data_IF_614316254167
#
_entry.id   IF_614316254167
#
_cell.length_a   1.000
_cell.length_b   1.000
_cell.length_c   1.000
_cell.angle_alpha   90.00
_cell.angle_beta   90.00
_cell.angle_gamma   90.00
#
_symmetry.space_group_name_H-M   'P 1'
#
loop_
_entity.id
_entity.type
_entity.pdbx_description
1 polymer ?
#
# COMPACT_ATOMS: atom_id res chain seq x y z
N UNK A 1 -21.03 1.14 18.92
CA UNK A 1 -20.25 0.50 19.12
C UNK A 1 -19.35 -0.53 19.00
N UNK A 2 -18.08 -0.50 18.33
CA UNK A 2 -17.99 -1.81 17.71
C UNK A 2 -16.16 -2.03 18.31
N UNK A 3 -15.64 -2.96 18.76
CA UNK A 3 -14.44 -3.10 19.12
C UNK A 3 -13.66 -2.84 17.78
N UNK A 4 -12.33 -2.53 17.41
CA UNK A 4 -11.74 -2.71 15.54
C UNK A 4 -10.21 -2.17 16.50
N UNK A 5 -9.02 -2.63 15.86
CA UNK A 5 -7.76 -2.64 15.25
C UNK A 5 -7.51 -1.20 14.54
N UNK A 6 -7.16 -0.62 14.47
CA UNK A 6 -6.30 0.66 13.28
C UNK A 6 -4.71 -0.02 12.95
N UNK A 7 -5.04 -0.03 12.08
CA UNK A 7 -4.17 -0.57 10.86
C UNK A 7 -2.82 1.14 10.84
N UNK A 8 -1.72 1.25 10.92
CA UNK A 8 -0.80 2.28 10.50
C UNK A 8 0.40 2.00 10.33
N UNK A 9 0.93 1.52 9.13
CA UNK A 9 2.04 0.83 8.47
C UNK A 9 2.61 -0.72 8.72
N UNK A 10 2.90 -0.82 9.81
CA UNK A 10 3.36 -2.69 10.42
C UNK A 10 3.13 -2.45 11.86
N UNK A 11 2.04 -1.08 12.39
CA UNK A 11 1.73 -1.71 13.46
C UNK A 11 0.13 -2.02 13.83
N UNK A 12 -0.14 -2.32 14.38
CA UNK A 12 -1.64 -2.53 14.85
C UNK A 12 -2.35 -2.11 16.54
N UNK A 13 -3.28 -1.18 16.00
CA UNK A 13 -3.54 -0.82 17.77
C UNK A 13 -5.19 -1.01 17.83
N UNK A 14 -5.36 -1.78 19.18
CA UNK A 14 -6.55 -2.15 19.54
C UNK A 14 -7.02 -1.03 19.82
N UNK A 15 -8.59 -1.00 19.56
CA UNK A 15 -9.40 0.68 19.99
C UNK A 15 -10.83 0.12 19.72
N UNK A 16 -11.48 1.03 20.12
CA UNK A 16 -13.09 1.00 19.92
C UNK A 16 -13.52 2.16 18.92
N UNK A 17 -14.41 2.21 18.21
CA UNK A 17 -15.28 2.43 17.14
C UNK A 17 -16.42 3.06 18.08
N UNK A 18 -16.70 4.02 18.35
CA UNK A 18 -18.01 4.82 18.88
C UNK A 18 -19.05 5.38 18.12
N UNK A 19 -20.23 5.57 17.68
CA UNK A 19 -20.87 6.25 17.29
C UNK A 19 -21.88 7.08 18.18
N UNK A 20 -21.53 8.72 17.70
CA UNK A 20 -22.48 9.55 19.00
C UNK A 20 -23.24 9.72 17.97
N UNK A 21 -24.01 11.03 18.23
CA UNK A 21 -24.90 12.08 17.66
C UNK A 21 -24.94 12.62 16.34
N UNK A 22 -23.64 12.60 16.17
CA UNK A 22 -22.99 13.83 14.84
C UNK A 22 -22.04 13.61 14.25
N UNK A 23 -21.48 12.67 15.56
CA UNK A 23 -19.74 12.43 15.12
C UNK A 23 -19.81 10.76 15.81
N UNK A 24 -18.53 9.97 14.99
CA UNK A 24 -17.90 8.94 15.57
C UNK A 24 -16.27 8.88 16.01
N UNK A 25 -15.97 8.28 16.43
CA UNK A 25 -14.86 8.25 17.57
C UNK A 25 -14.25 7.04 16.99
N UNK A 26 -12.64 6.96 17.25
CA UNK A 26 -11.79 5.80 17.25
C UNK A 26 -10.84 6.34 18.32
N UNK A 27 -11.01 5.52 19.43
CA UNK A 27 -10.27 5.91 20.50
C UNK A 27 -9.12 4.30 20.66
N UNK A 28 -8.25 4.73 20.72
CA UNK A 28 -6.89 3.77 20.53
C UNK A 28 -6.91 2.99 22.15
N UNK A 29 -6.44 1.84 22.49
CA UNK A 29 -6.15 1.21 23.48
C UNK A 29 -7.38 1.32 24.35
N UNK A 30 -8.07 0.98 23.79
CA UNK A 30 -9.37 0.26 25.18
C UNK A 30 -9.91 -0.87 23.76
N UNK A 31 -10.82 -1.76 25.14
CA UNK A 31 -11.68 -2.57 24.55
C UNK A 31 -12.82 -3.09 25.26
N UNK A 32 -13.99 -3.35 25.22
CA UNK A 32 -15.25 -4.22 25.14
C UNK A 32 -15.13 -5.61 25.75
N UNK A 33 -15.21 -5.07 27.16
CA UNK A 33 -15.17 -6.65 28.10
C UNK A 33 -16.91 -7.26 27.57
N UNK A 34 -16.81 -8.68 27.36
CA UNK A 34 -18.06 -8.91 27.28
C UNK A 34 -19.17 -9.18 28.64
N UNK A 35 -19.22 -8.43 29.98
CA UNK A 35 -19.25 -7.80 30.41
C UNK A 35 -20.21 -6.50 29.87
N UNK A 36 -19.72 -5.95 28.57
CA UNK A 36 -19.71 -4.80 28.35
C UNK A 36 -19.37 -3.63 28.72
N UNK A 37 -18.54 -3.84 29.79
CA UNK A 37 -17.62 -2.37 30.29
C UNK A 37 -16.27 -2.60 29.64
N UNK A 38 -16.10 -0.67 29.68
CA UNK A 38 -15.03 -0.31 28.33
C UNK A 38 -14.19 -0.21 29.08
N UNK A 39 -12.55 -0.49 29.16
CA UNK A 39 -11.70 -0.91 29.98
C UNK A 39 -10.51 -0.79 28.97
N UNK A 40 -9.53 0.08 29.67
CA UNK A 40 -8.23 0.51 29.17
C UNK A 40 -6.98 -0.96 29.29
N UNK A 41 -7.14 -1.55 27.89
CA UNK A 41 -6.10 -2.99 27.76
C UNK A 41 -4.77 -3.32 28.31
N UNK A 42 -4.27 -1.97 28.85
CA UNK A 42 -3.01 -2.26 29.63
C UNK A 42 -3.70 -2.16 31.32
N UNK A 43 -4.75 -2.27 31.79
CA UNK A 43 -5.20 -2.38 33.12
C UNK A 43 -5.64 -3.70 33.04
N UNK A 44 -5.30 -4.53 31.70
CA UNK A 44 -6.28 -6.13 32.21
C UNK A 44 -5.24 -7.05 32.54
N UNK A 45 -5.45 -7.99 33.11
CA UNK A 45 -4.93 -9.16 33.27
C UNK A 45 -4.21 -9.78 32.32
N UNK A 46 -2.79 -10.26 32.39
CA UNK A 46 -2.24 -11.09 30.89
C UNK A 46 -3.17 -11.96 30.09
N UNK A 47 -3.44 -12.44 29.09
CA UNK A 47 -4.26 -13.43 28.66
C UNK A 47 -5.64 -13.29 28.71
N UNK A 48 -6.28 -12.40 29.53
CA UNK A 48 -7.25 -11.68 29.57
C UNK A 48 -7.85 -10.80 28.35
N UNK A 49 -7.35 -10.49 27.89
CA UNK A 49 -7.49 -9.86 26.35
C UNK A 49 -7.58 -10.45 24.84
N UNK A 50 -8.22 -10.97 24.09
CA UNK A 50 -7.78 -11.65 22.72
C UNK A 50 -8.06 -10.45 21.98
N UNK A 51 -6.88 -10.20 20.95
CA UNK A 51 -7.08 -8.92 20.44
C UNK A 51 -7.23 -9.28 18.88
N UNK A 52 -8.23 -8.47 17.58
CA UNK A 52 -8.93 -8.62 16.84
C UNK A 52 -8.22 -9.21 15.97
N UNK A 53 -6.63 -9.00 15.66
CA UNK A 53 -5.07 -9.32 14.72
C UNK A 53 -3.97 -9.51 15.70
N UNK A 54 -3.75 -10.76 15.03
CA UNK A 54 -2.13 -11.14 16.18
C UNK A 54 -1.61 -9.38 16.33
N UNK A 55 -0.81 -9.40 17.47
CA UNK A 55 -0.08 -8.44 17.42
C UNK A 55 1.70 -8.63 16.99
N UNK A 56 2.11 -8.25 15.94
CA UNK A 56 3.86 -8.07 16.02
C UNK A 56 3.81 -7.41 16.79
N UNK A 57 3.75 -6.32 17.45
CA UNK A 57 4.60 -5.54 18.20
C UNK A 57 4.56 -5.62 19.66
N UNK A 58 5.62 -5.63 20.57
CA UNK A 58 6.02 -5.49 21.54
C UNK A 58 4.66 -4.79 22.22
N UNK A 59 4.07 -4.78 23.23
CA UNK A 59 3.26 -3.78 24.20
C UNK A 59 4.43 -2.97 24.90
N UNK A 60 4.50 -1.77 24.23
CA UNK A 60 5.40 -0.80 24.74
C UNK A 60 4.85 0.02 25.96
N UNK A 61 5.05 0.11 26.87
CA UNK A 61 4.79 0.81 28.47
C UNK A 61 4.03 1.98 28.28
N UNK A 62 4.57 2.77 26.94
CA UNK A 62 3.15 4.14 26.52
C UNK A 62 2.38 3.57 25.40
N UNK A 63 1.56 3.25 25.59
CA UNK A 63 0.73 3.16 24.63
C UNK A 63 -0.47 4.59 24.84
N UNK A 64 -0.03 5.42 24.05
CA UNK A 64 -0.72 7.03 23.30
C UNK A 64 -2.08 6.52 23.20
N UNK A 65 -2.83 6.77 24.35
CA UNK A 65 -4.30 7.28 24.50
C UNK A 65 -4.45 8.12 22.73
N UNK A 66 -4.92 8.02 21.53
CA UNK A 66 -5.42 8.87 20.81
C UNK A 66 -6.52 8.57 20.43
N UNK A 67 -7.38 9.24 20.40
CA UNK A 67 -8.74 9.93 20.26
C UNK A 67 -9.06 10.51 19.05
N UNK A 68 -9.43 9.87 17.91
CA UNK A 68 -9.60 10.30 16.89
C UNK A 68 -11.31 10.63 16.40
N UNK A 69 -11.93 12.25 16.02
CA UNK A 69 -13.28 12.69 16.01
C UNK A 69 -13.67 12.97 14.91
N UNK A 70 -14.81 12.53 14.09
CA UNK A 70 -15.37 12.63 13.18
C UNK A 70 -16.41 13.41 13.05
N UNK A 71 -17.09 14.62 12.04
CA UNK A 71 -18.27 14.62 11.58
C UNK A 71 -18.89 13.62 10.81
N UNK A 72 -19.92 12.98 10.56
CA UNK A 72 -20.34 12.47 9.25
C UNK A 72 -20.26 13.40 8.19
N UNK A 73 -20.63 14.46 8.18
CA UNK A 73 -20.47 14.88 7.36
C UNK A 73 -19.20 15.26 6.39
N UNK A 74 -18.16 15.00 7.23
CA UNK A 74 -16.49 14.96 6.77
C UNK A 74 -16.64 13.93 5.37
N UNK A 75 -17.33 12.67 5.89
CA UNK A 75 -16.91 11.57 5.47
C UNK A 75 -17.26 11.34 4.29
N UNK A 76 -15.65 10.78 3.69
CA UNK A 76 -16.39 11.12 1.67
C UNK A 76 -16.51 9.69 1.33
N UNK A 77 -15.78 8.84 1.64
CA UNK A 77 -16.09 7.36 1.52
C UNK A 77 -15.83 6.69 2.75
N UNK A 78 -16.31 5.24 2.94
CA UNK A 78 -15.84 3.99 3.13
C UNK A 78 -15.86 2.46 2.65
N UNK A 79 -15.16 2.21 2.07
CA UNK A 79 -14.35 1.20 1.80
C UNK A 79 -14.25 -0.29 2.18
N UNK A 80 -14.95 -1.43 1.87
CA UNK A 80 -14.81 -2.40 2.17
C UNK A 80 -13.23 -2.93 2.00
N UNK A 81 -12.21 -3.71 2.75
CA UNK A 81 -11.05 -3.98 2.90
C UNK A 81 -10.57 -5.21 3.22
N UNK A 82 -9.96 -5.61 2.81
CA UNK A 82 -9.35 -6.79 3.21
C UNK A 82 -7.34 -6.23 4.18
N UNK A 83 -7.19 -7.45 5.43
CA UNK A 83 -6.06 -7.36 6.10
C UNK A 83 -5.81 -8.49 6.58
N UNK A 84 -4.36 -8.87 6.38
CA UNK A 84 -4.35 -10.58 6.01
C UNK A 84 -4.96 -11.63 4.93
N UNK A 85 -5.20 -10.91 4.12
CA UNK A 85 -5.98 -11.85 3.18
C UNK A 85 -7.28 -11.94 3.22
N UNK A 86 -7.84 -11.17 4.77
CA UNK A 86 -9.41 -11.60 5.31
C UNK A 86 -10.19 -10.17 5.32
N UNK A 87 -11.54 -11.03 4.39
CA UNK A 87 -12.36 -9.76 4.26
C UNK A 87 -12.72 -9.18 5.98
N UNK A 88 -12.19 -8.05 6.86
CA UNK A 88 -12.62 -7.64 8.02
C UNK A 88 -11.98 -7.01 8.30
N UNK A 89 -11.77 -5.54 7.11
CA UNK A 89 -11.27 -4.55 7.23
C UNK A 89 -12.42 -3.32 6.88
N UNK A 90 -12.36 -2.45 7.23
CA UNK A 90 -12.66 -0.90 6.62
C UNK A 90 -12.09 -0.01 6.32
N UNK A 91 -11.86 0.51 5.39
CA UNK A 91 -11.19 1.89 5.47
C UNK A 91 -12.00 3.25 5.34
N UNK A 92 -11.60 4.65 5.81
CA UNK A 92 -12.51 5.16 6.25
C UNK A 92 -12.13 6.53 5.94
N UNK A 93 -12.58 7.50 4.76
CA UNK A 93 -11.50 8.33 4.16
C UNK A 93 -12.33 10.07 4.48
N UNK A 94 -11.48 11.05 5.42
CA UNK A 94 -11.90 12.16 5.14
C UNK A 94 -11.85 13.41 4.36
N UNK A 95 -12.49 13.95 4.41
CA UNK A 95 -12.79 15.27 3.24
C UNK A 95 -11.21 16.15 3.69
N UNK A 96 -10.85 16.15 5.18
CA UNK A 96 -9.55 17.10 5.14
C UNK A 96 -7.86 15.80 4.64
N UNK A 97 -8.38 14.97 3.66
CA UNK A 97 -7.28 14.01 3.49
C UNK A 97 -6.72 13.05 4.48
N UNK A 98 -7.49 12.79 5.54
CA UNK A 98 -6.83 11.82 6.69
C UNK A 98 -7.75 10.59 6.36
N UNK A 99 -7.25 9.42 6.76
CA UNK A 99 -8.17 7.97 6.27
C UNK A 99 -7.31 6.76 7.38
N UNK A 100 -8.47 6.21 7.63
CA UNK A 100 -8.29 5.26 8.58
C UNK A 100 -8.68 3.64 8.28
N UNK A 101 -7.40 2.75 8.27
CA UNK A 101 -7.80 1.38 8.43
C UNK A 101 -8.17 0.30 9.58
N UNK A 102 -9.79 -0.12 9.71
CA UNK A 102 -9.60 -0.38 10.63
C UNK A 102 -9.97 -2.18 10.21
N UNK A 103 -8.87 -3.02 10.92
CA UNK A 103 -9.84 -4.52 11.13
C UNK A 103 -11.05 -4.65 12.14
N UNK A 104 -11.58 -5.28 11.72
CA UNK A 104 -12.99 -5.23 12.51
C UNK A 104 -13.28 -7.32 12.87
N UNK A 105 -13.97 -7.50 14.23
CA UNK A 105 -14.07 -8.66 14.84
C UNK A 105 -15.22 -9.53 12.99
N UNK A 106 -14.77 -10.43 12.70
CA UNK A 106 -15.27 -10.91 11.18
C UNK A 106 -16.81 -10.65 10.98
N UNK A 107 -17.49 -11.06 12.33
CA UNK A 107 -19.05 -11.08 12.25
C UNK A 107 -19.27 -9.31 12.13
N UNK A 108 -18.80 -8.49 12.63
CA UNK A 108 -19.23 -7.34 12.91
C UNK A 108 -18.61 -6.16 11.52
N UNK A 109 -17.80 -6.56 10.63
CA UNK A 109 -17.57 -5.94 9.74
C UNK A 109 -18.46 -5.55 8.82
N UNK A 110 -19.37 -5.76 8.58
CA UNK A 110 -20.79 -5.35 7.25
C UNK A 110 -21.36 -4.70 8.21
N UNK A 111 -21.70 -5.27 9.29
CA UNK A 111 -23.05 -4.45 10.49
C UNK A 111 -21.98 -3.14 10.66
N UNK A 112 -20.90 -2.67 10.72
CA UNK A 112 -20.45 -1.73 10.93
C UNK A 112 -20.31 -0.63 9.98
N UNK A 113 -20.09 -1.16 8.33
CA UNK A 113 -20.12 -0.75 7.25
C UNK A 113 -21.70 -0.35 7.11
N UNK A 114 -22.44 -0.85 7.25
CA UNK A 114 -24.03 -0.76 6.80
C UNK A 114 -24.42 0.73 8.02
N UNK A 115 -23.53 0.49 9.58
CA UNK A 115 -24.18 1.82 10.22
C UNK A 115 -23.60 3.08 9.88
N UNK A 116 -22.21 2.74 9.12
CA UNK A 116 -21.52 3.95 8.75
C UNK A 116 -22.13 4.49 7.47
N UNK A 117 -22.70 3.71 6.17
CA UNK A 117 -24.05 4.22 5.41
C UNK A 117 -25.50 4.56 6.13
N UNK A 118 -25.53 4.51 7.00
CA UNK A 118 -26.73 5.06 7.84
C UNK A 118 -26.49 6.56 8.48
N UNK A 119 -25.29 6.63 9.14
CA UNK A 119 -24.93 7.80 9.51
C UNK A 119 -24.39 9.11 8.88
N UNK A 120 -23.78 8.41 7.79
CA UNK A 120 -22.59 9.49 7.05
C UNK A 120 -23.70 9.65 5.63
N UNK A 121 -24.58 10.31 5.56
CA UNK A 121 -25.92 10.30 4.51
C UNK A 121 -25.34 10.82 3.40
N UNK A 122 -24.34 11.63 3.45
CA UNK A 122 -23.07 12.17 2.24
C UNK A 122 -22.64 11.21 1.41
N UNK A 123 -22.37 9.79 2.16
CA UNK A 123 -22.22 8.65 1.03
C UNK A 123 -23.48 7.88 0.61
N UNK A 124 -24.76 8.02 0.76
CA UNK A 124 -25.83 7.57 -0.33
C UNK A 124 -26.23 8.32 -1.32
N UNK A 125 -26.28 9.78 -1.45
CA UNK A 125 -25.78 10.74 -2.92
C UNK A 125 -24.56 10.12 -4.06
N UNK A 126 -23.42 9.50 -3.32
CA UNK A 126 -22.65 8.67 -4.16
C UNK A 126 -23.02 7.39 -4.24
N UNK A 127 -24.19 6.76 -3.55
CA UNK A 127 -24.17 5.28 -3.77
C UNK A 127 -25.68 5.66 -4.90
N UNK A 128 -25.72 6.21 -5.24
CA UNK A 128 -27.36 6.55 -6.17
C UNK A 128 -26.96 6.49 -7.07
N UNK A 129 -25.91 7.05 -7.82
CA UNK A 129 -25.30 6.69 -9.32
C UNK A 129 -24.78 5.46 -9.50
N UNK A 130 -24.57 4.08 -8.75
CA UNK A 130 -24.41 2.80 -9.18
C UNK A 130 -25.25 1.82 -9.67
N UNK A 131 -26.83 2.51 -9.90
CA UNK A 131 -27.33 1.40 -10.37
C UNK A 131 -28.36 2.09 -11.36
N UNK A 132 -28.11 1.87 -12.39
CA UNK A 132 -29.09 1.21 -13.81
C UNK A 132 -28.43 0.54 -14.91
N UNK A 133 -28.69 -0.66 -14.95
CA UNK A 133 -28.05 -1.45 -16.58
C UNK A 133 -26.93 -2.23 -16.51
N UNK A 134 -26.66 -3.52 -15.90
CA UNK A 134 -26.02 -4.48 -16.26
C UNK A 134 -26.42 -6.05 -15.84
N UNK A 135 -27.41 -7.09 -16.26
CA UNK A 135 -27.50 -7.84 -16.23
C UNK A 135 -26.09 -9.06 -16.33
N UNK A 136 -26.04 -9.87 -15.49
CA UNK A 136 -25.00 -11.25 -15.17
C UNK A 136 -23.94 -11.39 -15.04
N UNK A 137 -22.98 -11.72 -14.26
CA UNK A 137 -21.85 -12.69 -14.64
C UNK A 137 -20.90 -11.74 -14.31
N UNK A 138 -20.65 -11.44 -12.85
CA UNK A 138 -19.18 -11.98 -12.25
C UNK A 138 -19.36 -10.68 -10.65
N UNK A 139 -19.09 -11.27 -9.21
CA UNK A 139 -19.07 -11.01 -8.03
C UNK A 139 -17.47 -9.92 -8.24
N UNK A 140 -17.55 -8.66 -8.86
CA UNK A 140 -16.43 -7.82 -8.22
C UNK A 140 -17.20 -6.80 -7.26
N UNK A 141 -17.09 -6.67 -5.64
CA UNK A 141 -17.14 -5.93 -4.67
C UNK A 141 -16.38 -4.32 -4.87
N UNK A 142 -17.75 -3.04 -5.55
CA UNK A 142 -17.42 -2.60 -6.04
C UNK A 142 -17.21 -1.62 -5.03
N UNK A 143 -16.09 -0.54 -5.13
CA UNK A 143 -15.69 0.30 -4.38
C UNK A 143 -14.90 1.96 -5.03
N UNK A 144 -16.19 2.87 -5.31
CA UNK A 144 -15.65 4.17 -5.74
C UNK A 144 -16.28 4.86 -4.09
N UNK A 145 -14.96 6.39 -4.24
CA UNK A 145 -14.42 6.62 -4.67
C UNK A 145 -13.55 7.88 -4.63
N UNK A 146 -12.48 8.38 -3.94
CA UNK A 146 -12.23 9.49 -3.38
C UNK A 146 -11.48 10.64 -4.97
N UNK A 147 -12.33 9.73 -6.00
CA UNK A 147 -11.43 10.81 -7.47
C UNK A 147 -12.36 11.27 -8.13
N UNK A 148 -14.10 10.79 -7.93
CA UNK A 148 -15.18 11.05 -8.25
C UNK A 148 -15.99 12.96 -7.85
N UNK A 149 -15.23 13.36 -8.12
CA UNK A 149 -15.57 14.72 -8.28
C UNK A 149 -16.41 15.17 -10.01
N UNK A 150 -17.80 14.99 -9.83
CA UNK A 150 -18.54 15.61 -10.93
C UNK A 150 -17.98 15.48 -11.95
N UNK A 151 -18.61 14.95 -13.22
CA UNK A 151 -19.44 15.05 -14.64
C UNK A 151 -19.26 14.05 -15.42
N UNK A 152 -20.55 13.81 -15.47
CA UNK A 152 -21.73 13.10 -16.71
C UNK A 152 -20.78 11.50 -16.83
N UNK A 153 -21.60 10.55 -16.16
CA UNK A 153 -22.08 9.02 -16.73
C UNK A 153 -20.71 8.16 -17.25
N UNK A 154 -19.54 8.47 -17.15
CA UNK A 154 -18.07 7.90 -17.84
C UNK A 154 -17.56 7.15 -16.68
N UNK A 155 -17.45 6.24 -16.77
CA UNK A 155 -16.40 5.13 -15.67
C UNK A 155 -14.52 5.90 -15.57
N UNK A 156 -13.90 5.61 -14.52
CA UNK A 156 -12.75 6.43 -14.45
C UNK A 156 -11.65 6.10 -15.58
N UNK A 157 -12.07 4.76 -15.93
CA UNK A 157 -11.42 4.33 -17.45
C UNK A 157 -12.16 4.79 -18.46
N UNK A 158 -12.94 5.47 -19.07
CA UNK A 158 -13.61 5.98 -20.14
C UNK A 158 -12.64 7.88 -20.09
N UNK A 159 -12.92 8.29 -18.78
CA UNK A 159 -12.21 9.31 -18.45
C UNK A 159 -10.80 8.99 -18.86
N UNK A 160 -9.82 7.98 -17.91
CA UNK A 160 -8.86 8.09 -18.62
C UNK A 160 -8.61 8.12 -19.90
N UNK A 161 -9.41 7.37 -20.79
CA UNK A 161 -9.00 6.93 -21.86
C UNK A 161 -9.08 8.14 -23.32
N UNK A 162 -10.10 8.93 -22.59
CA UNK A 162 -10.24 10.42 -23.31
C UNK A 162 -9.33 11.67 -22.56
N UNK A 163 -8.24 11.07 -21.89
CA UNK A 163 -6.98 12.24 -21.72
C UNK A 163 -7.53 12.98 -19.83
N UNK A 164 -9.16 12.56 -20.05
CA UNK A 164 -9.12 13.69 -18.66
C UNK A 164 -8.98 13.63 -17.45
N UNK A 165 -8.05 12.30 -17.13
CA UNK A 165 -7.03 12.42 -15.77
C UNK A 165 -5.78 11.30 -16.65
N UNK A 166 -4.59 11.77 -15.54
CA UNK A 166 -3.85 11.12 -16.03
C UNK A 166 -3.30 9.80 -16.14
N UNK A 167 -2.30 9.21 -16.23
CA UNK A 167 -2.18 7.35 -15.83
C UNK A 167 -2.03 7.48 -14.64
N UNK A 168 -0.97 8.24 -13.47
CA UNK A 168 -0.96 8.22 -12.57
C UNK A 168 -2.06 8.65 -11.38
N UNK A 169 -3.35 9.33 -11.66
CA UNK A 169 -4.60 9.09 -10.86
C UNK A 169 -5.50 8.13 -11.69
N UNK A 170 -5.40 7.26 -12.85
CA UNK A 170 -5.97 6.12 -12.70
C UNK A 170 -5.52 4.88 -11.82
N UNK A 171 -3.78 4.79 -12.26
CA UNK A 171 -3.28 4.12 -11.78
C UNK A 171 -3.33 3.68 -10.06
N UNK A 172 -3.15 5.27 -9.18
CA UNK A 172 -3.61 5.54 -8.29
C UNK A 172 -5.25 4.68 -7.55
N UNK A 173 -6.06 5.23 -8.57
CA UNK A 173 -7.71 4.72 -8.78
C UNK A 173 -7.52 3.20 -8.63
N UNK A 174 -7.03 2.34 -9.59
CA UNK A 174 -6.79 0.84 -9.49
C UNK A 174 -6.00 0.46 -8.41
N UNK A 175 -5.19 1.33 -7.94
CA UNK A 175 -4.61 0.91 -6.37
C UNK A 175 -5.71 0.11 -5.44
N UNK A 176 -6.83 1.69 -5.02
CA UNK A 176 -7.78 1.74 -4.20
C UNK A 176 -8.74 1.16 -4.49
N UNK A 177 -9.07 0.52 -5.77
CA UNK A 177 -9.79 0.01 -6.15
C UNK A 177 -9.80 -1.84 -5.87
N UNK A 178 -8.23 -2.37 -5.91
CA UNK A 178 -7.91 -3.48 -5.62
C UNK A 178 -7.75 -3.50 -4.16
N UNK A 179 -8.02 -2.69 -3.37
CA UNK A 179 -7.87 -2.57 -1.72
C UNK A 179 -6.28 -1.95 -1.42
N UNK A 180 -5.37 -1.50 -1.96
CA UNK A 180 -4.25 -1.15 -1.65
C UNK A 180 -4.20 0.51 -0.75
N UNK A 181 -3.81 0.40 0.42
CA UNK A 181 -3.85 1.38 1.08
C UNK A 181 -2.13 2.09 1.49
N UNK A 182 -2.47 3.11 1.62
CA UNK A 182 -1.49 3.54 2.55
C UNK A 182 -0.83 3.43 4.05
N UNK A 183 -2.08 2.67 4.59
CA UNK A 183 -2.27 2.38 6.14
C UNK A 183 -1.61 1.07 6.11
N UNK A 184 -1.69 0.14 5.37
CA UNK A 184 -0.55 -1.46 5.55
C UNK A 184 0.50 -1.51 4.21
N UNK A 185 1.88 -1.15 5.04
CA UNK A 185 3.00 -1.45 4.31
C UNK A 185 2.48 -2.93 3.54
N UNK A 186 1.97 -3.53 3.64
CA UNK A 186 2.00 -5.34 3.09
C UNK A 186 1.03 -5.12 1.61
N UNK A 187 0.34 -4.11 1.78
CA UNK A 187 -0.76 -4.37 0.95
C UNK A 187 -0.28 -2.61 0.11
N UNK A 188 0.97 -2.01 0.13
CA UNK A 188 0.75 -0.56 -0.30
C UNK A 188 0.69 -0.48 -1.70
N UNK A 189 0.41 0.54 -2.68
CA UNK A 189 0.18 1.01 -3.81
C UNK A 189 1.29 0.82 -4.32
N UNK A 190 1.17 0.03 -6.03
CA UNK A 190 2.23 -0.33 -6.44
C UNK A 190 2.07 0.48 -7.95
N UNK A 191 3.39 1.06 -8.41
CA UNK A 191 3.52 1.40 -9.94
C UNK A 191 4.19 0.35 -10.61
N UNK A 192 4.12 0.46 -12.13
CA UNK A 192 5.27 -0.11 -12.52
C UNK A 192 6.83 0.63 -13.07
N UNK A 193 7.95 0.08 -12.99
CA UNK A 193 9.01 0.46 -13.70
C UNK A 193 8.64 1.07 -15.04
N UNK A 194 9.00 2.48 -15.17
CA UNK A 194 8.36 2.68 -16.58
C UNK A 194 9.87 3.16 -17.84
N UNK A 195 10.70 3.16 -17.17
CA UNK A 195 12.07 3.65 -17.41
C UNK A 195 13.17 2.37 -18.00
N UNK A 196 13.68 1.90 -18.43
CA UNK A 196 14.43 0.59 -18.87
C UNK A 196 15.99 1.35 -18.99
N UNK A 197 16.12 2.43 -19.10
CA UNK A 197 17.44 3.18 -19.73
C UNK A 197 17.99 4.26 -18.00
N UNK A 198 18.76 3.76 -17.79
CA UNK A 198 19.63 4.06 -16.26
C UNK A 198 21.13 4.42 -16.43
N UNK A 199 21.62 4.10 -17.76
CA UNK A 199 23.50 4.29 -18.42
C UNK A 199 22.89 5.37 -19.17
N UNK A 200 22.28 5.94 -19.37
CA UNK A 200 22.64 7.15 -20.66
C UNK A 200 22.37 8.19 -19.77
N UNK A 201 23.65 9.73 -20.14
CA UNK A 201 23.65 10.59 -19.62
C UNK A 201 22.23 11.48 -19.84
N UNK A 202 21.44 11.33 -21.61
CA UNK A 202 20.14 11.73 -21.71
C UNK A 202 19.34 10.95 -21.78
N UNK A 203 18.32 10.96 -21.78
CA UNK A 203 17.07 9.91 -22.28
C UNK A 203 16.16 10.74 -23.55
N UNK A 204 16.57 9.86 -25.07
CA UNK A 204 15.59 9.62 -25.94
C UNK A 204 14.29 9.09 -25.70
N UNK A 205 13.41 9.81 -24.70
CA UNK A 205 11.76 9.43 -24.91
C UNK A 205 11.24 8.98 -26.21
N UNK A 206 12.14 9.35 -27.32
CA UNK A 206 11.29 8.98 -28.58
C UNK A 206 11.64 7.47 -28.61
N UNK A 207 13.04 7.22 -28.17
CA UNK A 207 13.45 5.64 -27.99
C UNK A 207 12.75 4.71 -27.49
N UNK A 208 11.78 3.99 -28.30
CA UNK A 208 11.16 2.06 -27.78
C UNK A 208 12.38 1.84 -26.27
N UNK A 209 13.43 1.94 -26.72
CA UNK A 209 14.45 1.19 -26.17
C UNK A 209 14.69 1.89 -24.60
N UNK A 210 14.12 3.14 -24.27
CA UNK A 210 14.42 3.66 -23.22
C UNK A 210 13.38 3.01 -22.45
N UNK A 211 11.96 2.60 -22.57
CA UNK A 211 11.19 2.08 -22.07
C UNK A 211 11.34 0.61 -21.94
N UNK A 212 10.49 0.17 -20.77
CA UNK A 212 9.93 -1.30 -20.44
C UNK A 212 8.84 -1.91 -20.96
N UNK A 213 8.80 -2.75 -21.31
CA UNK A 213 7.83 -3.23 -22.00
C UNK A 213 7.04 -3.89 -20.75
N UNK A 214 6.28 -3.24 -21.11
CA UNK A 214 4.91 -3.32 -19.89
C UNK A 214 3.95 -3.90 -20.36
N UNK A 215 3.97 -4.83 -21.62
CA UNK A 215 3.45 -6.58 -21.35
C UNK A 215 3.98 -7.70 -20.83
N UNK A 216 4.85 -7.19 -20.41
CA UNK A 216 5.32 -8.25 -19.36
C UNK A 216 5.69 -7.92 -18.09
N UNK A 217 6.10 -8.87 -17.38
CA UNK A 217 6.62 -8.47 -15.64
C UNK A 217 7.94 -8.40 -15.62
N UNK A 218 8.28 -8.24 -14.60
CA UNK A 218 9.62 -7.79 -13.83
C UNK A 218 10.81 -9.14 -14.10
N UNK A 219 10.48 -10.18 -13.95
CA UNK A 219 10.69 -11.30 -14.37
C UNK A 219 11.20 -11.99 -15.48
N UNK A 220 10.44 -11.33 -16.70
CA UNK A 220 10.60 -10.91 -17.80
C UNK A 220 11.11 -10.47 -18.87
N UNK A 221 11.70 -9.14 -18.35
CA UNK A 221 12.37 -8.58 -19.31
C UNK A 221 13.21 -8.58 -20.07
N UNK A 222 14.45 -9.38 -19.87
CA UNK A 222 14.88 -10.08 -20.60
C UNK A 222 14.57 -11.98 -21.25
N UNK A 223 15.17 -12.34 -22.15
CA UNK A 223 14.97 -13.72 -22.61
C UNK A 223 15.15 -14.75 -21.53
N UNK A 224 17.03 -14.26 -21.12
CA UNK A 224 17.63 -15.45 -20.37
C UNK A 224 17.40 -15.71 -19.36
N UNK A 225 16.41 -14.25 -18.33
CA UNK A 225 16.08 -14.55 -17.03
C UNK A 225 14.55 -14.86 -17.20
N UNK A 226 14.16 -14.61 -18.23
CA UNK A 226 12.70 -15.61 -18.69
C UNK A 226 12.86 -17.16 -19.01
N UNK A 227 13.22 -17.76 -19.48
CA UNK A 227 14.17 -19.09 -19.22
C UNK A 227 14.44 -19.56 -18.26
N UNK A 228 14.82 -18.76 -17.37
CA UNK A 228 15.79 -19.52 -16.20
C UNK A 228 14.26 -19.63 -14.76
N UNK A 229 13.19 -18.58 -14.74
CA UNK A 229 11.96 -18.54 -14.39
C UNK A 229 11.19 -19.93 -15.05
N UNK A 230 10.98 -19.98 -15.91
CA UNK A 230 10.29 -20.88 -17.12
C UNK A 230 10.45 -22.49 -16.67
N UNK A 231 12.19 -22.59 -16.59
CA UNK A 231 12.58 -23.49 -16.07
C UNK A 231 12.31 -24.22 -14.77
N UNK A 232 12.62 -23.44 -13.64
CA UNK A 232 12.56 -23.55 -12.23
C UNK A 232 10.50 -24.31 -12.16
N UNK A 233 9.90 -23.21 -12.76
CA UNK A 233 8.34 -23.86 -12.97
C UNK A 233 8.37 -25.19 -13.40
N UNK A 234 8.87 -25.81 -14.52
CA UNK A 234 8.73 -26.87 -15.11
C UNK A 234 9.51 -27.60 -14.69
N UNK A 235 10.54 -27.55 -13.60
CA UNK A 235 10.97 -28.29 -12.85
C UNK A 235 10.95 -28.16 -11.66
N UNK A 236 10.33 -27.70 -11.23
CA UNK A 236 9.57 -27.67 -9.67
C UNK A 236 8.84 -28.83 -9.11
N UNK A 237 9.84 -29.19 -8.10
CA UNK A 237 9.60 -30.73 -7.69
C UNK A 237 9.44 -30.30 -5.97
N UNK A 238 8.14 -30.20 -5.59
CA UNK A 238 7.94 -30.37 -4.12
C UNK A 238 8.14 -31.73 -3.26
N UNK A 239 8.90 -32.26 -2.31
CA UNK A 239 8.54 -33.00 -2.03
C UNK A 239 7.23 -33.31 -0.70
N UNK A 240 6.88 -32.27 -0.36
CA UNK A 240 5.55 -32.67 0.40
C UNK A 240 4.46 -32.04 -0.20
N UNK A 241 4.30 -31.69 -1.65
CA UNK A 241 3.32 -31.69 -2.60
C UNK A 241 2.27 -30.37 -2.05
N UNK A 242 2.51 -29.61 -0.95
CA UNK A 242 2.36 -28.84 -0.39
C UNK A 242 1.90 -26.96 -1.32
N UNK A 243 3.33 -27.17 -2.26
CA UNK A 243 3.34 -26.00 -2.69
C UNK A 243 3.57 -26.10 -4.39
N UNK A 244 2.61 -25.64 -5.14
CA UNK A 244 2.34 -25.38 -6.18
C UNK A 244 3.46 -25.20 -6.92
N UNK A 245 3.55 -25.06 -8.37
CA UNK A 245 4.54 -24.64 -9.04
C UNK A 245 4.74 -23.25 -9.39
N UNK A 246 5.85 -22.48 -9.37
CA UNK A 246 5.63 -21.29 -9.43
C UNK A 246 7.25 -20.83 -9.83
N UNK A 247 7.12 -19.12 -10.62
CA UNK A 247 7.82 -18.63 -11.15
C UNK A 247 9.09 -18.17 -10.11
N UNK A 248 8.42 -17.24 -9.49
CA UNK A 248 8.80 -16.35 -7.99
C UNK A 248 8.42 -16.75 -7.37
N UNK A 249 9.17 -17.02 -6.20
CA UNK A 249 9.62 -17.25 -5.01
C UNK A 249 9.75 -15.57 -4.02
N UNK A 250 9.37 -14.53 -4.70
CA UNK A 250 9.92 -13.05 -4.28
C UNK A 250 8.51 -12.54 -4.63
N UNK A 251 7.68 -11.84 -4.17
CA UNK A 251 6.77 -10.78 -4.26
C UNK A 251 7.63 -9.16 -5.15
N UNK A 252 6.43 -8.99 -5.80
CA UNK A 252 6.90 -7.59 -6.42
C UNK A 252 6.66 -6.28 -5.45
N UNK A 253 5.90 -6.47 -4.31
CA UNK A 253 5.67 -5.59 -3.30
C UNK A 253 5.44 -6.40 -1.90
N UNK A 254 6.38 -5.90 -0.55
CA UNK A 254 5.98 -5.79 0.36
C UNK A 254 6.35 -5.06 1.34
N UNK A 255 5.93 -4.59 2.71
CA UNK A 255 6.60 -3.36 3.93
C UNK A 255 8.21 -3.92 3.53
N UNK A 256 8.82 -4.87 3.37
CA UNK A 256 10.16 -4.48 3.15
C UNK A 256 10.99 -3.71 2.08
N UNK A 257 9.87 -3.76 0.96
CA UNK A 257 9.99 -3.08 -0.23
C UNK A 257 9.72 -1.83 -0.07
N UNK A 258 9.14 -1.28 0.08
CA UNK A 258 8.31 0.12 0.65
C UNK A 258 9.44 0.44 1.30
N UNK A 259 9.51 0.60 2.74
CA UNK A 259 10.60 0.91 3.78
C UNK A 259 11.82 0.64 3.21
N UNK A 260 12.30 -0.21 2.29
CA UNK A 260 13.90 -0.36 1.76
C UNK A 260 13.84 1.22 0.81
N UNK A 261 12.63 1.32 -0.32
CA UNK A 261 12.67 2.57 -0.96
C UNK A 261 12.73 3.83 -0.02
N UNK A 262 11.96 3.59 1.32
CA UNK A 262 11.72 5.12 1.40
C UNK A 262 12.59 5.08 3.11
N UNK A 263 13.62 3.99 3.22
CA UNK A 263 14.30 4.15 4.01
C UNK A 263 15.03 5.71 4.81
N UNK A 264 15.31 6.53 4.00
CA UNK A 264 15.69 7.43 4.15
C UNK A 264 14.50 8.61 5.31
N UNK A 265 13.54 8.25 5.09
CA UNK A 265 12.55 9.26 5.83
C UNK A 265 11.75 8.71 6.83
N UNK A 266 11.64 9.12 7.67
CA UNK A 266 10.72 8.75 8.77
C UNK A 266 8.86 8.96 8.44
N UNK A 267 7.96 7.84 8.84
CA UNK A 267 8.70 6.56 10.25
C UNK A 267 8.98 5.53 9.04
N UNK A 268 9.10 5.62 7.66
CA UNK A 268 10.14 4.52 7.21
C UNK A 268 11.32 3.97 8.28
N UNK A 269 12.30 4.36 7.95
CA UNK A 269 13.40 4.66 8.70
C UNK A 269 12.64 3.40 9.64
N UNK A 270 12.12 3.65 10.92
CA UNK A 270 11.68 3.09 11.85
C UNK A 270 11.19 1.32 11.54
N UNK A 271 10.39 1.62 10.53
CA UNK A 271 9.46 0.03 9.91
C UNK A 271 10.64 -0.27 9.64
N UNK A 272 11.97 -0.28 8.49
CA UNK A 272 12.82 -0.91 8.25
C UNK A 272 13.66 -1.31 8.82
N UNK A 273 13.99 -0.66 10.26
CA UNK A 273 15.11 -1.06 11.36
C UNK A 273 14.17 -2.12 12.04
N UNK A 274 13.16 -2.26 12.22
CA UNK A 274 12.09 -3.29 12.57
C UNK A 274 11.78 -4.32 11.92
N UNK A 275 11.81 -4.45 10.63
CA UNK A 275 11.80 -5.59 9.81
C UNK A 275 13.39 -6.00 9.67
N UNK A 276 14.11 -5.31 9.90
CA UNK A 276 15.63 -5.94 9.94
C UNK A 276 16.51 -6.48 11.49
N UNK A 277 15.62 -6.56 12.49
CA UNK A 277 16.12 -6.63 13.81
C UNK A 277 16.50 -5.62 14.68
N UNK A 278 16.56 -4.21 14.24
CA UNK A 278 16.85 -2.83 14.86
C UNK A 278 17.95 -2.39 14.68
N UNK A 279 18.73 -2.82 13.31
CA UNK A 279 19.89 -2.22 12.73
C UNK A 279 19.74 -2.22 11.14
N UNK A 280 20.57 -0.73 10.75
CA UNK A 280 20.70 -0.71 9.30
C UNK A 280 21.29 -2.29 9.13
N UNK A 281 20.75 -2.70 7.72
CA UNK A 281 21.50 -3.83 6.58
C UNK A 281 22.81 -3.26 6.08
N UNK A 282 23.52 -4.25 5.76
CA UNK A 282 24.81 -3.89 5.04
C UNK A 282 24.64 -2.85 3.73
N UNK A 283 25.32 -2.07 3.64
CA UNK A 283 25.07 -0.93 2.85
C UNK A 283 25.16 -1.21 0.76
N UNK A 284 25.88 -2.38 0.84
CA UNK A 284 25.20 -2.99 -0.57
C UNK A 284 24.29 -3.58 -0.95
N UNK A 285 23.59 -3.99 0.72
CA UNK A 285 22.17 -4.62 0.23
C UNK A 285 21.19 -3.63 0.87
N UNK A 286 21.08 -2.09 0.34
CA UNK A 286 20.42 -1.41 1.26
C UNK A 286 20.09 -0.48 -0.12
N UNK A 287 18.76 0.12 -0.83
CA UNK A 287 18.76 0.90 -1.87
C UNK A 287 19.23 2.56 -1.88
N UNK A 288 20.44 1.69 -2.76
CA UNK A 288 21.16 3.12 -3.00
C UNK A 288 21.22 3.84 -4.63
N UNK A 289 21.17 2.94 -5.30
CA UNK A 289 21.02 3.51 -7.11
C UNK A 289 19.48 2.82 -7.66
N UNK A 290 18.86 3.92 -8.29
CA UNK A 290 18.21 3.50 -9.58
C UNK A 290 18.95 2.40 -10.48
N UNK A 291 19.49 2.80 -10.79
CA UNK A 291 20.50 1.58 -12.50
C UNK A 291 20.41 0.38 -11.57
N UNK A 292 21.02 0.57 -10.21
CA UNK A 292 21.55 -1.19 -9.76
C UNK A 292 19.88 -1.50 -9.34
N UNK A 293 18.94 -1.08 -9.38
CA UNK A 293 17.75 -1.18 -8.29
C UNK A 293 16.90 -1.94 -9.78
N UNK A 294 16.88 -1.28 -10.90
CA UNK A 294 16.25 -1.59 -12.30
C UNK A 294 16.64 -2.84 -12.45
N UNK A 295 18.58 -2.94 -12.75
CA UNK A 295 19.56 -4.29 -13.59
C UNK A 295 18.84 -5.68 -12.25
N UNK A 296 19.16 -5.10 -10.92
CA UNK A 296 18.50 -6.50 -10.20
C UNK A 296 17.65 -6.78 -10.39
N UNK A 297 16.22 -6.00 -9.83
CA UNK A 297 14.77 -6.43 -10.81
C UNK A 297 14.75 -6.89 -11.42
N UNK A 298 15.08 -6.42 -13.03
CA UNK A 298 15.26 -6.59 -14.40
C UNK A 298 16.00 -7.91 -15.09
N UNK A 299 17.07 -7.92 -14.69
CA UNK A 299 18.41 -8.81 -15.23
C UNK A 299 18.74 -9.78 -14.14
N UNK A 300 19.48 -9.19 -13.13
CA UNK A 300 20.60 -10.08 -12.49
C UNK A 300 20.50 -10.47 -11.31
N UNK A 301 19.25 -10.85 -10.82
CA UNK A 301 18.85 -11.49 -9.84
C UNK A 301 17.59 -12.19 -9.76
N UNK A 302 17.42 -13.41 -9.84
CA UNK A 302 16.55 -14.14 -9.26
C UNK A 302 15.70 -14.15 -8.43
N UNK A 303 16.18 -13.70 -7.21
CA UNK A 303 15.25 -13.17 -5.90
C UNK A 303 14.23 -12.44 -5.99
N UNK A 304 14.81 -10.90 -7.35
CA UNK A 304 14.35 -9.57 -7.50
C UNK A 304 13.30 -9.44 -8.32
N UNK A 305 12.38 -9.45 -8.20
CA UNK A 305 11.16 -8.76 -9.12
C UNK A 305 10.33 -7.68 -8.61
N UNK A 306 10.66 -6.91 -7.65
CA UNK A 306 10.42 -5.68 -6.87
C UNK A 306 9.82 -5.04 -8.39
N UNK A 307 8.33 -4.07 -8.13
CA UNK A 307 7.84 -3.00 -8.98
C UNK A 307 7.96 -2.10 -8.25
N UNK A 308 7.61 -0.45 -8.28
CA UNK A 308 7.90 0.51 -7.85
C UNK A 308 6.93 0.78 -7.02
N UNK A 309 6.43 2.18 -6.21
CA UNK A 309 6.10 2.74 -5.07
C UNK A 309 5.28 4.01 -5.79
N UNK A 310 4.49 4.74 -5.86
CA UNK A 310 3.60 6.04 -6.66
C UNK A 310 4.95 7.27 -5.74
N UNK A 311 5.60 6.87 -5.16
CA UNK A 311 6.53 8.05 -4.61
C UNK A 311 7.83 8.34 -5.13
N UNK A 312 7.90 7.47 -6.50
CA UNK A 312 9.01 7.56 -7.41
C UNK A 312 8.96 8.28 -8.52
N UNK A 313 7.64 8.59 -8.50
CA UNK A 313 6.94 9.97 -9.43
C UNK A 313 6.28 10.78 -8.91
N UNK A 314 6.58 11.68 -7.43
CA UNK A 314 6.08 12.72 -6.79
C UNK A 314 7.21 13.26 -6.15
N UNK A 315 7.68 12.20 -5.16
CA UNK A 315 8.04 12.51 -3.74
C UNK A 315 9.95 12.65 -4.14
N UNK A 316 11.14 13.63 -4.83
CA UNK A 316 12.36 13.26 -4.49
C UNK A 316 12.53 13.27 -3.57
N UNK A 317 12.09 13.78 -2.18
CA UNK A 317 12.98 13.42 -0.93
C UNK A 317 13.38 12.41 -0.26
N UNK A 318 13.01 11.46 -0.63
CA UNK A 318 13.02 9.67 -0.34
C UNK A 318 14.25 9.20 -0.67
N UNK A 319 15.43 9.53 -1.99
CA UNK A 319 16.80 9.58 -2.31
C UNK A 319 17.04 10.44 -1.78
N UNK A 320 16.88 11.60 -0.96
CA UNK A 320 17.83 12.72 -0.06
C UNK A 320 18.05 11.86 1.38
N UNK A 321 19.21 11.82 1.90
CA UNK A 321 19.67 11.65 3.48
C UNK A 321 19.32 12.72 4.50
N UNK A 322 18.50 13.49 4.18
CA UNK A 322 18.54 14.82 5.24
C UNK A 322 18.42 14.58 6.45
N UNK A 323 18.27 13.40 7.02
CA UNK A 323 18.49 12.95 8.49
C UNK A 323 19.76 12.46 8.75
N UNK A 324 20.67 12.69 7.50
CA UNK A 324 21.98 12.12 7.95
C UNK A 324 21.79 10.63 8.56
N UNK A 325 21.40 10.06 8.43
CA UNK A 325 21.58 8.30 8.68
C UNK A 325 22.72 7.66 8.33
N UNK A 326 23.50 7.15 9.24
CA UNK A 326 24.39 5.67 9.26
C UNK A 326 24.38 4.67 8.44
N UNK A 327 24.01 5.12 6.73
CA UNK A 327 23.81 3.84 5.73
C UNK A 327 24.54 3.02 5.56
N UNK A 328 26.09 3.48 6.45
CA UNK A 328 26.83 2.82 5.91
C UNK A 328 27.99 3.09 4.68
N UNK A 329 28.84 2.28 4.51
CA UNK A 329 29.53 2.65 3.37
C UNK A 329 30.10 1.57 2.22
N UNK A 330 29.86 1.59 1.02
CA UNK A 330 30.26 1.04 0.44
C UNK A 330 32.03 0.88 0.16
N UNK A 331 32.04 -0.27 -0.12
CA UNK A 331 33.55 -0.70 -0.23
C UNK A 331 34.16 -0.70 -1.94
N UNK A 332 33.55 -0.01 -2.50
CA UNK A 332 33.90 1.10 -3.88
C UNK A 332 33.42 2.25 -4.20
N UNK A 333 34.10 3.62 -4.31
CA UNK A 333 33.69 4.97 -4.40
C UNK A 333 32.55 4.90 -5.66
N UNK A 334 31.28 5.32 -5.41
CA UNK A 334 31.01 5.63 -6.65
C UNK A 334 29.56 6.47 -6.54
N UNK A 335 30.20 7.62 -7.08
CA UNK A 335 29.65 8.80 -7.46
C UNK A 335 28.06 9.10 -7.02
N UNK A 336 27.51 10.12 -6.26
CA UNK A 336 26.03 10.39 -6.32
C UNK A 336 25.82 11.52 -7.16
N UNK A 337 25.83 11.09 -8.21
CA UNK A 337 24.94 12.07 -8.96
C UNK A 337 24.33 11.10 -10.18
N UNK A 338 23.64 10.85 -10.11
CA UNK A 338 22.23 10.59 -11.29
C UNK A 338 20.74 10.28 -11.13
N UNK A 339 20.02 10.95 -9.58
CA UNK A 339 19.13 10.46 -8.83
C UNK A 339 18.07 11.91 -9.51
N UNK A 340 19.03 13.53 -9.29
CA UNK A 340 18.00 14.68 -9.48
C UNK A 340 17.22 15.00 -10.94
N UNK A 341 17.88 14.51 -12.08
CA UNK A 341 17.24 14.26 -13.37
C UNK A 341 16.59 13.94 -13.67
N UNK A 342 16.43 11.99 -13.30
CA UNK A 342 14.92 11.56 -13.61
C UNK A 342 13.69 11.85 -12.86
N UNK A 343 13.43 12.73 -12.22
CA UNK A 343 12.15 12.57 -11.12
C UNK A 343 11.11 13.86 -11.72
N UNK A 344 11.63 14.52 -12.58
CA UNK A 344 10.98 15.42 -12.94
C UNK A 344 10.55 14.60 -14.70
N UNK A 345 11.51 13.39 -15.08
CA UNK A 345 11.30 13.12 -16.38
C UNK A 345 9.94 11.83 -16.04
N UNK A 346 10.30 11.34 -14.79
CA UNK A 346 9.05 9.98 -14.67
C UNK A 346 8.08 10.79 -14.08
N UNK A 347 7.63 12.37 -14.04
CA UNK A 347 6.95 12.87 -13.49
C UNK A 347 5.78 13.58 -15.11
N UNK A 348 7.07 14.19 -16.04
CA UNK A 348 6.51 14.47 -17.63
C UNK A 348 5.81 13.36 -18.67
N UNK A 349 6.71 12.28 -18.26
CA UNK A 349 6.45 11.13 -19.69
C UNK A 349 5.02 10.12 -18.75
N UNK A 350 4.91 10.12 -17.39
CA UNK A 350 3.54 9.55 -17.25
C UNK A 350 2.26 10.07 -17.32
N UNK A 351 2.51 11.55 -17.60
CA UNK A 351 1.74 12.54 -17.90
C UNK A 351 1.01 12.94 -19.16
N UNK A 352 2.03 11.91 -20.26
CA UNK A 352 1.64 12.58 -21.65
C UNK A 352 2.02 11.06 -22.49
N UNK A 353 2.11 9.99 -22.38
CA UNK A 353 1.81 8.75 -22.84
C UNK A 353 0.24 8.46 -22.35
#
# INVERSE_FOLDING_TARGET
>A
MFRCARIQGLDTIEGLLLFGREHFYIVDSFTLLKSREIRDIASLPEGSHEPIVPSTSPRTSQEQHACSKFHYDEIREVHQRRYLLQPIALEIFSSDGRNYLLALPRKLRNKTYQRLLMVCTGLADNAQQSVEGQRRSASVEQAGGLFSSIIGETSVTHRWVRGEISNFQYLMHLNTLAGRSYNDLMQYPIFPWVLADYASEELDLVSPATFRDLSKPMGAQTPDRLEQFAKRYREWDDPSGETPPYHYGTHYSSAMIVSSYLVRMEPFTQHFLRLQGGHFDLADRMFHSMKEAWHSASRNNMADVKELIPEFFYLPEFLVNSNRFDLGKFNVAIYTVLIFRIIPLCITTVITI
#
